data_IF_198308164819
#
_entry.id   IF_198308164819
#
_cell.length_a   1.000
_cell.length_b   1.000
_cell.length_c   1.000
_cell.angle_alpha   90.00
_cell.angle_beta   90.00
_cell.angle_gamma   90.00
#
_symmetry.space_group_name_H-M   'P 1'
#
loop_
_entity.id
_entity.type
_entity.pdbx_description
1 polymer ?
#
# COMPACT_ATOMS: atom_id res chain seq x y z
N UNK A 1 -20.98 16.49 -18.23
CA UNK A 1 -20.31 16.25 -17.24
C UNK A 1 -21.25 14.28 -16.95
N UNK A 2 -21.36 13.36 -17.26
CA UNK A 2 -21.88 12.25 -16.69
C UNK A 2 -21.35 12.11 -15.43
N UNK A 3 -22.01 11.92 -14.49
CA UNK A 3 -21.55 11.58 -13.18
C UNK A 3 -21.10 10.25 -12.85
N UNK A 4 -19.77 10.07 -13.03
CA UNK A 4 -19.29 9.10 -12.35
C UNK A 4 -19.75 8.25 -11.07
N UNK A 5 -20.59 6.83 -11.36
CA UNK A 5 -20.88 6.58 -10.21
C UNK A 5 -20.32 5.42 -9.63
N UNK A 6 -19.81 5.61 -8.32
CA UNK A 6 -18.94 4.97 -7.62
C UNK A 6 -19.23 3.10 -7.35
N UNK A 7 -20.63 2.82 -7.59
CA UNK A 7 -21.37 1.90 -7.53
C UNK A 7 -21.20 0.72 -8.51
N UNK A 8 -20.98 1.96 -10.17
CA UNK A 8 -20.89 0.88 -11.14
C UNK A 8 -19.15 0.66 -11.09
N UNK A 9 -18.61 1.73 -10.38
CA UNK A 9 -17.01 0.80 -10.56
C UNK A 9 -16.65 -0.53 -9.49
N UNK A 10 -17.38 -0.24 -8.76
CA UNK A 10 -17.43 -1.33 -7.75
C UNK A 10 -18.48 -2.38 -8.17
N UNK A 11 -19.33 -2.78 -8.94
CA UNK A 11 -20.22 -3.53 -9.86
C UNK A 11 -18.93 -4.33 -11.29
N UNK A 12 -18.63 -3.54 -11.58
CA UNK A 12 -17.66 -3.71 -12.63
C UNK A 12 -16.02 -4.54 -11.76
N UNK A 13 -15.53 -4.26 -10.80
CA UNK A 13 -14.23 -4.24 -9.97
C UNK A 13 -15.08 -5.92 -9.55
N UNK A 14 -16.29 -6.09 -8.87
CA UNK A 14 -16.58 -7.42 -8.33
C UNK A 14 -16.72 -8.30 -9.49
N UNK A 15 -17.48 -7.56 -10.84
CA UNK A 15 -17.54 -8.66 -11.93
C UNK A 15 -15.95 -9.65 -12.99
N UNK A 16 -15.16 -8.41 -12.70
CA UNK A 16 -13.50 -9.16 -13.24
C UNK A 16 -13.05 -9.80 -12.25
N UNK A 17 -13.31 -9.64 -10.83
CA UNK A 17 -12.71 -10.79 -9.84
C UNK A 17 -13.29 -11.46 -9.78
N UNK A 18 -14.49 -11.36 -10.33
CA UNK A 18 -14.77 -13.09 -10.67
C UNK A 18 -14.66 -13.67 -11.57
N UNK A 19 -14.63 -13.13 -12.61
CA UNK A 19 -14.23 -13.64 -13.80
C UNK A 19 -12.73 -14.19 -14.41
N UNK A 20 -11.76 -13.06 -13.25
CA UNK A 20 -10.39 -13.25 -13.47
C UNK A 20 -10.44 -13.80 -12.48
N UNK A 21 -11.02 -14.60 -11.82
CA UNK A 21 -10.19 -15.39 -10.08
C UNK A 21 -8.71 -16.45 -9.96
N UNK A 22 -9.40 -16.96 -11.30
CA UNK A 22 -8.06 -17.78 -11.46
C UNK A 22 -6.94 -17.31 -11.45
N UNK A 23 -6.44 -16.53 -12.02
CA UNK A 23 -5.55 -15.56 -12.54
C UNK A 23 -4.81 -14.69 -11.44
N UNK A 24 -6.12 -13.69 -10.87
CA UNK A 24 -5.34 -12.56 -10.06
C UNK A 24 -5.44 -13.17 -8.76
N UNK A 25 -6.00 -14.12 -8.26
CA UNK A 25 -6.01 -15.20 -6.76
C UNK A 25 -4.28 -15.29 -6.71
N UNK A 26 -4.47 -16.38 -7.52
CA UNK A 26 -2.55 -17.06 -7.46
C UNK A 26 -1.67 -16.20 -7.25
N UNK A 27 -2.03 -14.89 -8.14
CA UNK A 27 -0.94 -13.80 -8.14
C UNK A 27 -0.52 -13.26 -7.34
N UNK A 28 -1.92 -12.46 -6.85
CA UNK A 28 -1.76 -11.74 -5.31
C UNK A 28 -1.69 -12.75 -4.65
N UNK A 29 -1.33 -14.50 -4.33
CA UNK A 29 -1.41 -14.95 -3.22
C UNK A 29 0.65 -15.12 -3.24
N UNK A 30 1.12 -14.85 -4.54
CA UNK A 30 2.37 -15.15 -4.86
C UNK A 30 3.40 -13.89 -4.64
N UNK A 31 2.82 -12.92 -4.83
CA UNK A 31 3.11 -11.31 -4.78
C UNK A 31 3.10 -10.95 -3.67
N UNK A 32 1.77 -10.63 -3.09
CA UNK A 32 1.36 -9.97 -2.11
C UNK A 32 1.41 -10.86 -0.74
N UNK A 33 1.32 -11.68 -0.48
CA UNK A 33 0.76 -12.89 0.74
C UNK A 33 2.73 -13.10 1.06
N UNK A 34 3.46 -13.44 -0.39
CA UNK A 34 4.53 -13.82 -0.06
C UNK A 34 5.48 -12.39 0.66
N UNK A 35 5.20 -11.35 -0.08
CA UNK A 35 5.58 -9.77 0.46
C UNK A 35 5.70 -9.56 2.02
N UNK A 36 4.51 -9.99 2.57
CA UNK A 36 3.54 -9.54 3.71
C UNK A 36 4.24 -10.50 4.86
N UNK A 37 4.47 -11.65 4.08
CA UNK A 37 5.12 -12.75 5.09
C UNK A 37 6.38 -12.59 5.48
N UNK A 38 7.02 -12.62 4.29
CA UNK A 38 8.39 -12.84 4.77
C UNK A 38 8.95 -11.13 5.06
N UNK A 39 8.07 -9.65 5.08
CA UNK A 39 8.04 -9.06 6.14
C UNK A 39 8.08 -9.21 7.28
N UNK A 40 6.47 -10.00 7.58
CA UNK A 40 6.78 -10.04 8.90
C UNK A 40 7.78 -11.05 10.17
N UNK A 41 8.24 -11.76 9.52
CA UNK A 41 9.57 -12.87 9.37
C UNK A 41 10.57 -12.10 9.81
N UNK A 42 11.09 -10.95 9.34
CA UNK A 42 12.07 -10.77 9.40
C UNK A 42 12.28 -9.20 9.90
N UNK A 43 11.18 -8.54 10.14
CA UNK A 43 10.84 -6.87 10.65
C UNK A 43 11.39 -6.75 12.30
N UNK A 44 12.22 -6.18 12.15
CA UNK A 44 12.72 -6.39 13.58
C UNK A 44 11.76 -5.44 14.85
N UNK A 45 11.06 -5.00 14.70
CA UNK A 45 9.75 -4.30 15.29
C UNK A 45 8.64 -5.58 15.90
N UNK A 46 8.62 -6.57 14.42
CA UNK A 46 7.85 -7.73 15.01
C UNK A 46 8.65 -8.27 16.42
N UNK A 47 9.85 -8.96 15.96
CA UNK A 47 10.74 -9.87 16.82
C UNK A 47 11.04 -9.20 17.78
N UNK A 48 11.07 -8.01 18.52
CA UNK A 48 11.18 -7.37 19.03
C UNK A 48 13.25 -7.63 19.18
N UNK A 49 14.00 -7.39 18.55
CA UNK A 49 15.24 -7.75 17.68
C UNK A 49 15.98 -6.37 17.39
N UNK A 50 17.44 -6.55 17.15
CA UNK A 50 18.05 -5.01 17.24
C UNK A 50 18.06 -4.88 15.71
N UNK A 51 17.89 -3.95 14.73
CA UNK A 51 18.03 -3.71 13.22
C UNK A 51 19.00 -4.68 12.56
N UNK A 52 18.75 -5.58 11.64
CA UNK A 52 19.34 -6.27 11.23
C UNK A 52 20.01 -5.89 9.41
N UNK A 53 21.18 -5.37 9.02
CA UNK A 53 21.18 -4.96 7.84
C UNK A 53 20.45 -6.46 6.35
N UNK A 54 21.06 -7.47 6.71
CA UNK A 54 20.17 -8.70 6.08
C UNK A 54 18.46 -8.55 6.26
N UNK A 55 18.25 -8.74 7.24
CA UNK A 55 16.87 -8.18 7.58
C UNK A 55 16.23 -6.90 6.65
N UNK A 56 17.17 -5.68 6.89
CA UNK A 56 16.45 -4.67 5.97
C UNK A 56 16.39 -5.00 4.39
N UNK A 57 17.49 -5.45 3.75
CA UNK A 57 17.78 -6.17 2.27
C UNK A 57 16.48 -6.89 2.25
N UNK A 58 16.35 -7.68 3.50
CA UNK A 58 14.79 -8.79 2.37
C UNK A 58 13.80 -7.82 2.47
N UNK A 59 13.41 -7.01 3.90
CA UNK A 59 12.66 -6.36 3.46
C UNK A 59 12.57 -5.33 2.24
N UNK A 60 13.54 -4.82 2.28
CA UNK A 60 13.21 -4.35 1.10
C UNK A 60 12.82 -5.15 -0.33
N UNK A 61 13.78 -6.11 -0.40
CA UNK A 61 12.87 -6.94 -1.81
C UNK A 61 11.89 -7.90 -1.48
N UNK A 62 11.08 -8.08 -0.62
CA UNK A 62 9.91 -8.26 -0.47
C UNK A 62 8.64 -7.13 -0.97
N UNK A 63 8.61 -5.97 -0.47
CA UNK A 63 8.55 -4.95 -0.67
C UNK A 63 8.46 -4.49 -2.17
N UNK A 64 9.89 -4.34 -2.66
CA UNK A 64 9.84 -4.84 -4.16
C UNK A 64 8.52 -5.56 -4.96
N UNK A 65 9.01 -7.15 -4.35
CA UNK A 65 7.70 -7.87 -4.83
C UNK A 65 6.56 -7.79 -4.99
N UNK A 66 6.25 -7.10 -3.59
CA UNK A 66 4.86 -6.59 -3.33
C UNK A 66 4.10 -5.35 -4.61
N UNK A 67 5.26 -4.49 -5.28
CA UNK A 67 4.77 -3.51 -5.66
C UNK A 67 4.50 -4.16 -7.43
N UNK A 68 5.63 -5.27 -7.51
CA UNK A 68 5.64 -5.77 -8.87
C UNK A 68 4.37 -6.04 -8.65
N UNK A 69 3.62 -7.34 -8.33
CA UNK A 69 2.55 -7.87 -7.76
C UNK A 69 1.23 -6.83 -8.04
N UNK A 70 1.24 -5.77 -7.50
CA UNK A 70 0.20 -4.74 -7.82
C UNK A 70 0.41 -4.02 -9.10
N UNK A 71 1.13 -3.64 -9.75
CA UNK A 71 1.67 -3.53 -11.14
C UNK A 71 1.12 -4.45 -11.95
N UNK A 72 1.31 -6.05 -11.53
CA UNK A 72 1.01 -6.91 -12.45
C UNK A 72 -0.81 -7.17 -12.71
N UNK A 73 -1.15 -7.04 -11.49
CA UNK A 73 -2.64 -6.84 -11.59
C UNK A 73 -3.06 -5.66 -11.87
N UNK A 74 -2.85 -5.03 -12.02
CA UNK A 74 -3.09 -3.40 -12.88
C UNK A 74 -3.26 -3.37 -14.02
N UNK A 75 -2.11 -4.33 -14.90
CA UNK A 75 -1.68 -4.76 -15.97
C UNK A 75 -2.51 -5.72 -16.49
N UNK A 76 -3.54 -6.57 -15.99
CA UNK A 76 -4.10 -7.31 -16.26
C UNK A 76 -5.16 -6.78 -16.68
N UNK A 77 -5.55 -6.04 -15.39
CA UNK A 77 -6.80 -4.85 -15.97
C UNK A 77 -6.75 -4.34 -16.75
N UNK A 78 -5.85 -3.27 -17.25
CA UNK A 78 -6.04 -2.91 -18.58
C UNK A 78 -5.48 -3.41 -19.51
N UNK A 79 -5.15 -4.43 -19.65
CA UNK A 79 -5.08 -5.31 -21.13
C UNK A 79 -5.97 -6.73 -20.89
N UNK A 80 -7.16 -6.61 -21.49
CA UNK A 80 -7.85 -7.84 -21.67
C UNK A 80 -6.92 -8.96 -21.74
N UNK A 81 -6.82 -10.57 -21.68
CA UNK A 81 -6.12 -11.38 -22.62
C UNK A 81 -5.08 -11.98 -22.54
N UNK A 82 -4.13 -11.00 -21.58
CA UNK A 82 -2.42 -10.86 -21.15
C UNK A 82 -2.18 -12.25 -20.50
N UNK A 83 -1.25 -12.72 -20.67
CA UNK A 83 -0.75 -13.44 -19.40
C UNK A 83 -0.02 -12.99 -18.23
N UNK A 84 -0.18 -13.97 -17.05
CA UNK A 84 0.57 -13.48 -15.97
C UNK A 84 1.84 -13.46 -16.17
N UNK A 85 2.72 -14.36 -17.16
CA UNK A 85 4.37 -13.94 -17.69
C UNK A 85 4.40 -12.47 -18.41
N UNK A 86 3.44 -12.17 -19.10
CA UNK A 86 3.74 -10.82 -19.54
C UNK A 86 2.96 -9.55 -18.92
N UNK A 87 2.31 -9.73 -17.79
CA UNK A 87 2.14 -8.60 -16.60
C UNK A 87 3.09 -8.26 -15.74
N UNK A 88 3.58 -9.21 -15.30
CA UNK A 88 5.09 -9.65 -14.74
C UNK A 88 6.11 -8.66 -15.55
N UNK A 89 6.21 -9.47 -16.64
CA UNK A 89 7.69 -8.72 -17.32
C UNK A 89 7.25 -7.30 -17.40
N UNK A 90 6.42 -6.44 -17.85
CA UNK A 90 5.49 -5.16 -18.04
C UNK A 90 5.55 -4.44 -16.44
N UNK A 91 5.18 -4.90 -15.59
CA UNK A 91 5.35 -4.70 -14.08
C UNK A 91 6.86 -4.53 -13.94
N UNK A 92 7.75 -5.55 -14.19
CA UNK A 92 9.62 -5.23 -14.15
C UNK A 92 9.88 -4.32 -14.59
N UNK A 93 9.61 -4.03 -15.99
CA UNK A 93 10.01 -3.03 -16.72
C UNK A 93 9.51 -1.62 -16.60
N UNK A 94 8.33 -1.38 -15.82
CA UNK A 94 8.28 0.05 -15.27
C UNK A 94 8.07 0.12 -13.82
N UNK A 95 9.11 -0.75 -13.13
CA UNK A 95 9.18 -0.32 -11.67
C UNK A 95 10.67 0.36 -11.27
N UNK A 96 11.31 0.58 -12.39
CA UNK A 96 12.30 1.60 -12.35
C UNK A 96 11.82 2.95 -12.40
N UNK A 97 10.91 3.50 -13.42
CA UNK A 97 10.14 4.67 -13.52
C UNK A 97 9.15 5.21 -12.36
N UNK A 98 8.64 3.73 -11.53
CA UNK A 98 8.25 4.21 -10.26
C UNK A 98 8.90 4.55 -9.23
N UNK A 99 9.72 3.68 -8.94
CA UNK A 99 10.96 3.94 -8.09
C UNK A 99 11.54 4.99 -8.19
N UNK A 100 11.82 5.93 -9.66
CA UNK A 100 12.22 7.22 -9.76
C UNK A 100 11.33 8.23 -9.31
N UNK A 101 10.01 7.62 -9.17
CA UNK A 101 8.69 8.58 -8.97
C UNK A 101 8.56 8.66 -7.36
N UNK A 102 8.41 7.53 -6.66
CA UNK A 102 8.33 7.82 -5.24
C UNK A 102 9.85 8.18 -4.34
N UNK A 103 11.18 8.21 -5.27
CA UNK A 103 12.07 8.60 -4.69
C UNK A 103 11.99 9.99 -4.59
N UNK A 104 11.69 10.43 -5.57
CA UNK A 104 11.19 12.00 -5.81
C UNK A 104 10.36 12.69 -4.96
N UNK A 105 9.32 12.26 -5.00
CA UNK A 105 8.11 12.49 -4.04
C UNK A 105 8.70 11.82 -2.33
N UNK A 106 9.49 10.83 -1.98
CA UNK A 106 9.69 10.14 -0.67
C UNK A 106 10.83 11.41 -0.49
N UNK A 107 11.75 12.10 -1.32
CA UNK A 107 12.58 13.03 -0.62
C UNK A 107 12.23 14.50 -0.43
N UNK A 108 11.32 14.63 -1.68
CA UNK A 108 10.14 16.12 -1.40
C UNK A 108 9.79 15.84 -0.04
N UNK A 109 8.98 14.79 0.09
CA UNK A 109 8.07 14.64 1.48
C UNK A 109 9.38 14.60 2.94
N UNK A 110 10.26 14.42 2.69
CA UNK A 110 11.26 13.96 3.89
C UNK A 110 12.38 15.33 3.71
N UNK A 111 12.43 16.23 3.22
CA UNK A 111 13.09 17.27 2.99
C UNK A 111 11.48 18.04 3.99
N UNK A 112 10.83 18.51 3.45
CA UNK A 112 9.44 19.09 3.96
C UNK A 112 9.07 18.77 5.32
N UNK A 113 9.59 17.22 5.92
CA UNK A 113 9.08 17.03 7.29
C UNK A 113 10.72 17.00 8.02
N UNK A 114 11.72 17.51 7.43
CA UNK A 114 13.02 17.80 8.33
C UNK A 114 12.92 18.84 9.68
N UNK A 115 11.79 20.16 9.43
CA UNK A 115 12.07 21.25 10.58
C UNK A 115 11.05 19.93 11.70
N UNK A 116 10.35 19.06 11.69
CA UNK A 116 9.64 18.34 12.45
C UNK A 116 10.64 17.24 12.64
N UNK A 117 11.01 16.70 12.19
CA UNK A 117 12.03 15.62 12.83
C UNK A 117 13.41 16.05 13.84
N UNK A 118 13.88 17.48 13.11
CA UNK A 118 14.45 17.94 13.97
C UNK A 118 14.32 17.98 15.26
N UNK A 119 12.99 18.71 15.32
CA UNK A 119 12.24 19.15 16.52
C UNK A 119 11.93 18.32 17.47
N UNK A 120 11.55 17.44 16.91
CA UNK A 120 11.14 15.48 17.02
C UNK A 120 12.74 14.76 18.08
N UNK A 121 13.92 14.91 17.45
CA UNK A 121 15.15 14.35 18.20
C UNK A 121 15.32 15.41 19.06
N UNK A 122 15.21 16.68 19.11
CA UNK A 122 15.72 17.77 19.99
C UNK A 122 15.01 17.06 21.38
N UNK A 123 13.75 16.79 21.33
CA UNK A 123 12.54 16.99 22.51
C UNK A 123 13.10 15.28 22.99
N UNK A 124 13.95 14.51 22.48
CA UNK A 124 14.40 13.82 23.43
C UNK A 124 13.81 12.25 23.92
N UNK A 125 12.14 12.66 22.87
CA UNK A 125 11.23 11.76 22.47
C UNK A 125 11.46 10.33 22.55
N UNK A 126 11.05 8.94 22.74
CA UNK A 126 11.71 7.84 22.67
C UNK A 126 10.19 7.45 22.10
N UNK A 127 10.40 7.04 20.55
CA UNK A 127 8.67 6.28 20.12
C UNK A 127 8.38 5.03 20.78
N UNK A 128 9.14 4.31 21.35
CA UNK A 128 9.03 3.06 22.09
C UNK A 128 8.48 3.03 23.69
N UNK A 129 8.39 4.13 23.88
CA UNK A 129 7.72 4.92 25.56
C UNK A 129 7.05 5.58 25.19
N UNK A 130 5.61 5.62 25.26
CA UNK A 130 4.64 6.08 25.23
C UNK A 130 4.64 7.83 26.29
N UNK A 131 5.17 7.60 27.26
CA UNK A 131 5.21 8.50 28.30
C UNK A 131 6.00 9.65 27.89
N UNK A 132 6.87 9.37 27.43
CA UNK A 132 7.72 10.58 27.00
C UNK A 132 7.61 11.59 25.80
N UNK A 133 6.23 10.90 25.26
CA UNK A 133 5.21 11.89 23.82
C UNK A 133 5.03 12.65 24.49
N UNK A 134 5.32 13.34 26.12
CA UNK A 134 4.87 14.58 26.94
C UNK A 134 5.60 15.92 26.53
N UNK A 135 6.83 15.56 26.25
CA UNK A 135 8.27 15.81 25.77
C UNK A 135 7.94 17.26 24.64
N UNK A 136 6.93 16.77 23.67
CA UNK A 136 6.94 16.66 22.16
C UNK A 136 6.49 18.17 22.49
N UNK A 137 7.21 19.22 21.93
CA UNK A 137 6.74 20.64 21.37
C UNK A 137 5.18 20.33 21.10
N UNK A 138 4.39 21.24 21.02
CA UNK A 138 3.00 21.60 20.53
C UNK A 138 3.01 22.19 18.73
N UNK A 139 3.96 22.63 18.50
CA UNK A 139 4.15 22.84 17.03
C UNK A 139 4.95 21.96 16.51
N UNK A 140 5.52 20.92 17.03
CA UNK A 140 5.93 19.36 16.50
C UNK A 140 5.06 18.36 16.07
N UNK A 141 3.72 18.60 17.07
CA UNK A 141 2.82 17.29 17.43
C UNK A 141 1.88 17.88 15.86
N UNK A 142 1.78 19.52 16.06
CA UNK A 142 0.36 20.22 15.09
C UNK A 142 1.35 20.16 13.49
N UNK A 143 2.83 19.88 13.41
CA UNK A 143 3.66 19.72 12.42
C UNK A 143 3.17 18.86 11.76
N UNK A 144 3.26 17.50 12.83
CA UNK A 144 3.00 16.11 12.16
C UNK A 144 1.31 15.90 12.12
N UNK A 145 0.45 15.92 12.46
CA UNK A 145 -0.51 16.53 12.15
C UNK A 145 -1.19 17.13 10.79
N UNK A 146 -0.44 18.50 10.38
CA UNK A 146 -0.81 18.93 9.12
C UNK A 146 0.21 17.91 7.82
N UNK A 147 1.12 17.48 8.16
CA UNK A 147 2.09 16.27 7.43
C UNK A 147 1.15 15.62 7.03
N UNK A 148 0.70 14.81 8.02
CA UNK A 148 -0.08 13.41 7.93
C UNK A 148 -1.28 13.76 7.00
N UNK A 149 -2.55 15.00 6.93
CA UNK A 149 -3.39 15.08 6.48
C UNK A 149 -2.23 15.46 4.63
N UNK A 150 -1.70 16.61 4.63
CA UNK A 150 -0.97 15.68 3.39
C UNK A 150 -0.58 15.24 2.87
N UNK A 151 0.38 14.06 3.48
CA UNK A 151 0.57 13.06 3.02
C UNK A 151 -0.43 12.13 2.30
N UNK A 152 -1.61 11.73 3.14
CA UNK A 152 -2.80 11.26 2.64
C UNK A 152 -3.33 11.96 1.57
N UNK A 153 -3.33 13.26 1.68
CA UNK A 153 -3.92 14.20 0.65
C UNK A 153 -3.22 13.72 -0.79
N UNK A 154 -1.62 14.03 -0.69
CA UNK A 154 -0.29 13.41 -1.94
C UNK A 154 -1.39 11.53 -2.18
N UNK A 155 -1.06 10.97 -0.84
CA UNK A 155 -1.09 9.77 -0.99
C UNK A 155 -2.27 9.25 -2.21
N UNK A 156 -3.28 9.92 -1.83
CA UNK A 156 -4.88 9.85 -2.27
C UNK A 156 -3.95 10.27 -3.86
N UNK A 157 -4.04 11.45 -4.01
CA UNK A 157 -4.03 12.04 -5.47
C UNK A 157 -2.62 10.99 -6.25
N UNK A 158 -1.88 10.32 -5.66
CA UNK A 158 -1.15 9.30 -6.80
C UNK A 158 -1.43 8.49 -6.36
N UNK A 159 -2.25 7.95 -6.00
CA UNK A 159 -3.42 6.71 -6.54
C UNK A 159 -3.68 6.23 -7.72
N UNK A 160 -3.86 7.17 -8.30
CA UNK A 160 -4.32 6.82 -9.66
C UNK A 160 -2.68 6.82 -10.81
N UNK A 161 -1.73 7.23 -9.80
CA UNK A 161 -0.59 7.37 -10.86
C UNK A 161 0.06 5.82 -10.74
N UNK A 162 -0.50 5.25 -10.48
CA UNK A 162 -0.39 3.40 -10.79
C UNK A 162 -0.39 3.11 -12.14
N UNK A 163 -1.77 3.36 -12.09
CA UNK A 163 -2.33 3.29 -13.60
C UNK A 163 -1.94 3.89 -14.75
N UNK A 164 -1.55 5.09 -14.62
CA UNK A 164 -0.86 6.30 -15.72
C UNK A 164 0.58 5.78 -15.78
N UNK A 165 0.94 5.31 -15.42
CA UNK A 165 2.51 4.88 -15.66
C UNK A 165 2.32 3.04 -16.32
N UNK A 166 1.44 2.78 -15.70
CA UNK A 166 1.12 1.38 -16.02
C UNK A 166 1.03 1.81 -18.12
N UNK A 167 -0.04 2.45 -18.53
CA UNK A 167 -0.82 2.83 -19.50
C UNK A 167 -0.15 3.70 -20.84
N UNK A 168 0.71 4.94 -20.28
CA UNK A 168 1.38 5.21 -20.92
C UNK A 168 2.97 5.80 -21.31
N UNK A 169 3.74 5.33 -20.32
CA UNK A 169 4.59 5.93 -20.13
C UNK A 169 4.67 7.88 -20.43
N UNK A 170 4.09 8.51 -19.79
CA UNK A 170 4.55 9.74 -19.69
C UNK A 170 5.52 9.57 -18.41
N UNK A 171 6.60 10.55 -18.99
CA UNK A 171 8.30 11.08 -18.53
C UNK A 171 7.50 11.69 -16.77
N UNK A 172 8.18 11.55 -15.57
CA UNK A 172 8.23 11.54 -14.18
C UNK A 172 7.43 12.58 -13.98
N UNK A 173 7.73 14.18 -14.37
CA UNK A 173 6.83 15.54 -14.97
C UNK A 173 5.34 15.56 -15.21
N UNK A 174 5.19 14.75 -16.75
CA UNK A 174 4.30 14.78 -17.14
C UNK A 174 3.12 13.95 -16.75
N UNK A 175 3.41 12.33 -16.23
CA UNK A 175 2.95 11.84 -14.73
C UNK A 175 2.08 12.84 -13.70
N UNK A 176 3.20 13.65 -13.25
CA UNK A 176 2.82 14.34 -12.23
C UNK A 176 1.19 15.34 -12.21
N UNK A 177 1.49 16.01 -13.64
CA UNK A 177 0.58 17.00 -14.23
C UNK A 177 -0.69 16.55 -14.46
N UNK A 178 -0.67 15.49 -15.39
CA UNK A 178 -2.10 14.52 -15.81
C UNK A 178 -2.64 14.31 -14.54
N UNK A 179 -1.69 13.51 -13.84
CA UNK A 179 -2.60 12.93 -12.65
C UNK A 179 -3.05 13.95 -11.56
N UNK A 180 -2.20 15.45 -11.48
CA UNK A 180 -3.06 16.25 -10.93
C UNK A 180 -4.38 17.64 -11.69
N UNK A 181 -4.34 16.98 -13.03
CA UNK A 181 -5.33 17.51 -13.94
C UNK A 181 -6.92 16.75 -13.71
N UNK A 182 -6.37 15.55 -13.70
CA UNK A 182 -7.07 14.28 -13.94
C UNK A 182 -8.17 14.22 -12.38
N UNK A 183 -7.61 14.72 -11.52
CA UNK A 183 -8.06 14.63 -9.55
C UNK A 183 -9.18 15.76 -9.76
N UNK A 184 -9.27 16.61 -10.23
CA UNK A 184 -9.99 17.73 -9.84
C UNK A 184 -11.03 18.34 -9.97
N UNK A 185 -11.93 16.96 -10.42
CA UNK A 185 -13.39 16.86 -10.35
C UNK A 185 -14.16 15.76 -9.76
N UNK A 186 -13.35 14.85 -8.73
CA UNK A 186 -13.49 13.94 -8.25
C UNK A 186 -13.08 13.29 -6.75
N UNK A 187 -11.95 14.16 -6.33
CA UNK A 187 -11.14 13.99 -5.10
C UNK A 187 -12.11 13.70 -3.82
N UNK A 188 -13.37 14.33 -3.60
CA UNK A 188 -14.28 14.45 -2.33
C UNK A 188 -14.55 12.84 -2.42
N UNK A 189 -15.27 12.15 -3.65
CA UNK A 189 -15.58 10.87 -3.45
C UNK A 189 -14.38 9.99 -3.99
N UNK A 190 -13.34 10.04 -4.23
CA UNK A 190 -11.71 9.45 -4.12
C UNK A 190 -11.84 9.56 -2.80
N UNK A 191 -11.39 10.25 -2.30
CA UNK A 191 -11.01 10.58 0.02
C UNK A 191 -11.91 10.04 0.38
N UNK A 192 -13.71 9.82 -0.07
CA UNK A 192 -14.35 8.96 0.74
C UNK A 192 -14.29 7.80 0.79
N UNK A 193 -13.77 7.11 -0.83
CA UNK A 193 -14.06 5.47 -1.48
C UNK A 193 -12.30 5.12 -0.22
N UNK A 194 -11.11 6.24 -0.41
CA UNK A 194 -9.90 5.43 0.21
C UNK A 194 -9.92 5.69 1.63
N UNK A 195 -10.95 6.38 2.42
CA UNK A 195 -11.06 6.54 3.68
C UNK A 195 -12.15 5.35 4.09
N UNK A 196 -12.78 5.00 3.00
CA UNK A 196 -13.82 3.84 3.47
C UNK A 196 -12.71 2.23 3.40
N UNK A 197 -11.79 2.65 2.26
CA UNK A 197 -10.58 1.47 2.48
C UNK A 197 -9.76 1.73 3.64
N UNK A 198 -9.06 2.61 4.44
CA UNK A 198 -8.06 2.62 5.31
C UNK A 198 -8.75 2.67 6.19
N UNK A 199 -9.78 2.58 6.46
CA UNK A 199 -10.61 1.90 7.58
C UNK A 199 -10.99 0.39 8.03
N UNK A 200 -11.31 -0.15 6.62
CA UNK A 200 -11.67 -1.43 6.48
C UNK A 200 -10.74 -1.81 6.28
N UNK A 201 -9.19 -2.03 6.04
CA UNK A 201 -7.79 -2.53 5.89
C UNK A 201 -7.47 -2.33 7.13
N UNK A 202 -7.74 -1.05 7.95
CA UNK A 202 -6.99 -1.15 9.72
C UNK A 202 -7.61 -1.83 10.20
N UNK A 203 -9.57 -2.50 10.32
CA UNK A 203 -10.21 -2.96 10.80
C UNK A 203 -9.96 -4.06 10.95
N UNK A 204 -10.00 -4.96 9.49
CA UNK A 204 -10.21 -6.25 9.03
C UNK A 204 -8.92 -6.96 9.46
N UNK A 205 -7.93 -5.80 9.25
CA UNK A 205 -6.33 -6.72 9.46
C UNK A 205 -5.82 -6.48 11.68
N UNK A 206 -6.22 -5.81 11.83
CA UNK A 206 -6.45 -5.55 12.98
C UNK A 206 -7.30 -6.95 13.93
N UNK A 207 -8.74 -6.93 13.39
CA UNK A 207 -9.37 -7.91 13.91
C UNK A 207 -8.46 -9.75 13.74
N UNK A 208 -8.63 -9.77 12.01
CA UNK A 208 -7.20 -11.00 12.13
C UNK A 208 -6.11 -11.00 13.00
N UNK A 209 -5.06 -9.98 13.28
CA UNK A 209 -4.28 -9.90 13.87
C UNK A 209 -4.57 -10.37 15.53
N UNK A 210 -6.29 -9.63 15.90
CA UNK A 210 -6.17 -10.09 17.50
C UNK A 210 -6.65 -11.16 17.81
N UNK A 211 -7.79 -11.51 17.01
CA UNK A 211 -8.18 -12.90 17.27
C UNK A 211 -7.89 -14.32 16.70
N UNK A 212 -6.84 -14.28 15.47
CA UNK A 212 -6.54 -15.60 15.04
C UNK A 212 -4.80 -15.35 15.76
N UNK A 213 -3.79 -13.78 16.36
CA UNK A 213 -3.05 -14.25 16.84
C UNK A 213 -2.93 -14.23 18.28
N UNK A 214 -4.44 -14.06 18.98
CA UNK A 214 -3.99 -14.69 20.22
C UNK A 214 -4.76 -16.10 20.25
N UNK A 215 -5.07 -16.66 19.34
CA UNK A 215 -5.10 -18.27 19.35
C UNK A 215 -3.99 -19.10 18.34
N UNK A 216 -2.98 -18.09 17.93
CA UNK A 216 -1.73 -18.53 17.37
C UNK A 216 -1.02 -18.31 18.70
N UNK A 217 -1.05 -16.91 19.57
CA UNK A 217 -0.06 -16.86 20.40
C UNK A 217 -0.24 -18.74 22.02
N UNK A 218 -1.54 -18.77 21.88
CA UNK A 218 -1.61 -19.55 22.88
C UNK A 218 -1.01 -21.00 22.06
N UNK A 219 -0.94 -21.69 21.02
CA UNK A 219 -0.51 -22.83 20.40
C UNK A 219 0.97 -22.87 20.50
N UNK A 220 1.72 -21.53 19.89
CA UNK A 220 3.28 -21.10 19.82
C UNK A 220 3.44 -21.34 20.97
N UNK A 221 3.01 -21.01 22.52
CA UNK A 221 3.30 -21.18 24.08
C UNK A 221 3.22 -22.81 23.99
N UNK A 222 2.10 -24.10 23.49
CA UNK A 222 2.20 -24.49 23.60
C UNK A 222 3.20 -25.55 23.27
N UNK A 223 3.93 -25.71 21.84
CA UNK A 223 5.10 -26.06 21.45
C UNK A 223 6.13 -25.20 21.18
N UNK A 224 6.29 -24.24 22.49
CA UNK A 224 7.08 -23.25 23.01
C UNK A 224 8.03 -22.69 21.87
N UNK A 225 7.25 -22.45 20.81
CA UNK A 225 7.81 -21.55 19.83
C UNK A 225 7.71 -20.64 18.97
N UNK A 226 7.75 -19.27 19.47
CA UNK A 226 7.72 -18.04 19.12
C UNK A 226 7.67 -17.95 17.61
N UNK A 227 7.83 -18.51 16.82
CA UNK A 227 8.12 -18.62 15.57
C UNK A 227 7.15 -19.45 14.90
N UNK A 228 6.14 -20.03 15.65
CA UNK A 228 4.69 -20.38 15.12
C UNK A 228 3.64 -19.48 14.87
N UNK A 229 3.68 -18.79 16.20
CA UNK A 229 2.73 -17.51 16.24
C UNK A 229 3.23 -16.73 15.29
N UNK A 230 4.66 -16.33 15.36
CA UNK A 230 4.43 -15.39 14.11
C UNK A 230 4.39 -15.72 12.85
N UNK A 231 4.81 -16.79 12.55
CA UNK A 231 4.17 -17.11 10.96
C UNK A 231 3.22 -17.55 10.47
N UNK A 232 1.87 -18.42 11.42
CA UNK A 232 0.85 -18.69 11.42
C UNK A 232 0.07 -16.93 11.18
N UNK A 233 0.05 -15.95 12.20
CA UNK A 233 -0.34 -14.45 12.10
C UNK A 233 -0.11 -14.34 10.93
N UNK A 234 1.49 -14.00 10.69
CA UNK A 234 1.61 -13.65 9.45
C UNK A 234 1.22 -13.67 8.13
N UNK A 235 0.83 -15.32 7.89
CA UNK A 235 0.27 -15.83 6.95
C UNK A 235 -1.74 -15.41 6.61
N UNK A 236 -1.87 -15.36 7.74
CA UNK A 236 -3.73 -15.56 8.04
C UNK A 236 -3.79 -12.98 7.91
N UNK A 237 -2.55 -12.19 8.60
CA UNK A 237 -3.03 -11.07 8.09
C UNK A 237 -2.71 -10.56 6.48
N UNK A 238 -1.44 -11.45 6.26
CA UNK A 238 -0.67 -11.24 4.66
C UNK A 238 -2.44 -12.18 3.91
N UNK A 239 -2.84 -12.87 3.93
CA UNK A 239 -4.08 -13.17 3.14
C UNK A 239 -5.00 -12.44 2.91
N UNK A 240 -5.26 -11.66 4.03
CA UNK A 240 -6.57 -10.78 4.38
C UNK A 240 -5.87 -9.39 3.79
N UNK A 241 -4.63 -9.05 3.78
CA UNK A 241 -3.81 -7.43 3.02
C UNK A 241 -4.05 -8.23 1.78
N UNK A 242 -3.85 -9.35 1.01
CA UNK A 242 -3.39 -9.25 -0.19
C UNK A 242 -4.87 -9.39 -1.15
N UNK A 243 -5.72 -10.19 -0.33
CA UNK A 243 -7.22 -10.04 -0.99
C UNK A 243 -7.50 -8.14 -1.05
N UNK A 244 -7.33 -7.35 0.50
CA UNK A 244 -7.88 -5.97 0.13
C UNK A 244 -6.97 -5.34 -0.83
N UNK A 245 -5.59 -5.61 -0.82
CA UNK A 245 -4.54 -4.98 -1.85
C UNK A 245 -4.87 -5.12 -3.23
N UNK A 246 -5.31 -6.47 -3.56
CA UNK A 246 -5.83 -6.59 -4.89
C UNK A 246 -7.28 -6.12 -5.45
N UNK A 247 -7.97 -6.29 -4.46
CA UNK A 247 -9.62 -4.97 -4.63
C UNK A 247 -9.14 -3.41 -4.97
N UNK A 248 -7.82 -3.08 -4.50
CA UNK A 248 -8.03 -1.74 -4.36
C UNK A 248 -6.92 -1.61 -5.66
N UNK A 249 -6.28 -2.39 -6.28
CA UNK A 249 -5.35 -2.19 -7.16
C UNK A 249 -6.45 -2.63 -8.30
N UNK A 250 -7.66 -3.33 -8.13
CA UNK A 250 -8.53 -3.49 -9.19
C UNK A 250 -9.31 -2.36 -9.69
N UNK A 251 -9.70 -2.18 -8.30
CA UNK A 251 -10.71 -0.45 -7.91
C UNK A 251 -10.08 0.84 -9.34
N UNK A 252 -9.06 0.48 -8.74
CA UNK A 252 -8.05 2.12 -9.18
C UNK A 252 -7.81 1.90 -10.59
N UNK A 253 -7.67 0.42 -10.68
CA UNK A 253 -7.23 0.61 -12.60
C UNK A 253 -8.60 0.68 -13.45
N UNK A 254 -9.77 0.36 -12.80
CA UNK A 254 -10.82 0.86 -13.14
C UNK A 254 -11.72 2.03 -13.39
N UNK A 255 -11.49 2.47 -12.20
CA UNK A 255 -11.68 3.84 -11.82
C UNK A 255 -10.90 4.90 -13.37
N UNK A 256 -9.21 4.54 -13.41
CA UNK A 256 -8.46 4.85 -14.14
C UNK A 256 -9.07 4.75 -15.71
N UNK A 257 -9.54 3.42 -15.96
CA UNK A 257 -10.16 3.12 -17.45
C UNK A 257 -11.25 4.44 -17.78
N UNK A 258 -12.62 4.62 -16.61
CA UNK A 258 -13.21 5.39 -16.79
C UNK A 258 -13.17 6.77 -17.07
N UNK A 259 -12.12 7.60 -16.01
CA UNK A 259 -11.59 8.84 -16.29
C UNK A 259 -10.88 9.14 -17.61
N UNK A 260 -10.18 7.87 -17.91
CA UNK A 260 -9.25 8.16 -19.27
C UNK A 260 -10.43 8.30 -20.48
N UNK A 261 -11.58 7.46 -20.43
CA UNK A 261 -12.59 7.21 -21.21
C UNK A 261 -13.93 8.06 -21.45
N UNK A 262 -13.80 9.06 -20.56
CA UNK A 262 -14.62 10.00 -20.69
C UNK A 262 -16.16 9.97 -20.95
N UNK A 263 -16.75 8.54 -20.23
CA UNK A 263 -18.18 8.76 -20.63
C UNK A 263 -18.68 8.62 -19.05
#
# INVERSE_FOLDING_TARGET
MTMISMNVVWEDTVAFLRREAGLVIPLALATSLVGNVVNSLVNPAVLGSPPNALFSLLTFVALLWTVIGQLAIIALVLRPGSSVGEALSLAARRLPTLLGTAFLIGTAATLFALPALIGFFQSGVNPNIPATYTKLPGWVSLYFLVFACVAIWVSLRLSTLYSLIVDKQPGVIASLKTAFAMTRGVIARLILAAIVYFITTIVLTTVVRFVLGSAFELLGRAIDSPFVTVALTALAVGTVTAALSTFAAVFLAMLYRRLNNGI
#
